data_IF_028209776517
#
_entry.id   IF_028209776517
#
_cell.length_a   1.000
_cell.length_b   1.000
_cell.length_c   1.000
_cell.angle_alpha   90.00
_cell.angle_beta   90.00
_cell.angle_gamma   90.00
#
_symmetry.space_group_name_H-M   'P 1'
#
loop_
_entity.id
_entity.type
_entity.pdbx_description
1 polymer ?
#
# COMPACT_ATOMS: atom_id res chain seq x y z
N UNK A 1 2.01 -13.25 3.16
CA UNK A 1 0.72 -12.71 4.40
C UNK A 1 1.02 -13.08 5.52
N UNK A 2 2.32 -12.62 5.72
CA UNK A 2 2.55 -12.20 7.69
C UNK A 2 1.03 -10.99 8.31
N UNK A 3 0.93 -10.16 7.46
CA UNK A 3 -0.02 -9.49 8.30
C UNK A 3 -1.54 -9.94 8.06
N UNK A 4 -2.38 -11.04 7.47
CA UNK A 4 -3.22 -11.51 7.35
C UNK A 4 -3.81 -12.69 8.68
N UNK A 5 -4.69 -12.20 9.80
CA UNK A 5 -4.98 -12.70 10.83
C UNK A 5 -5.88 -13.70 10.96
N UNK A 6 -6.92 -13.32 9.78
CA UNK A 6 -8.36 -14.41 9.57
C UNK A 6 -8.15 -15.46 8.85
N UNK A 7 -8.51 -16.24 9.51
CA UNK A 7 -8.46 -17.53 9.06
C UNK A 7 -9.02 -17.81 7.25
N UNK A 8 -9.79 -17.25 7.31
CA UNK A 8 -10.56 -16.63 6.01
C UNK A 8 -9.24 -16.21 4.89
N UNK A 9 -8.39 -15.52 5.40
CA UNK A 9 -7.81 -14.34 4.64
C UNK A 9 -6.51 -15.28 4.03
N UNK A 10 -6.25 -16.29 5.27
CA UNK A 10 -4.91 -17.08 4.94
C UNK A 10 -5.39 -18.30 4.33
N UNK A 11 -6.84 -18.68 4.54
CA UNK A 11 -7.52 -19.98 3.45
C UNK A 11 -7.83 -19.37 1.46
N UNK A 12 -7.93 -18.19 1.60
CA UNK A 12 -8.00 -17.70 0.26
C UNK A 12 -7.10 -17.13 -0.43
N UNK A 13 -5.91 -16.87 0.51
CA UNK A 13 -4.99 -16.22 0.27
C UNK A 13 -5.13 -14.42 -0.41
N UNK A 14 -6.44 -14.22 0.71
CA UNK A 14 -6.73 -12.61 -0.18
C UNK A 14 -6.82 -11.80 1.08
N UNK A 15 -6.31 -10.29 1.33
CA UNK A 15 -6.32 -9.57 2.10
C UNK A 15 -7.73 -8.65 2.25
N UNK A 16 -8.87 -9.29 3.66
CA UNK A 16 -10.29 -8.41 3.84
C UNK A 16 -9.55 -7.70 4.54
N UNK A 17 -9.34 -6.93 5.40
CA UNK A 17 -8.91 -6.12 6.79
C UNK A 17 -7.89 -5.18 6.48
N UNK A 18 -7.86 -3.96 6.17
CA UNK A 18 -6.31 -3.24 6.37
C UNK A 18 -5.58 -3.29 7.57
N UNK A 19 -4.28 -3.61 7.13
CA UNK A 19 -3.26 -3.64 8.57
C UNK A 19 -2.57 -2.65 8.38
N UNK A 20 -1.86 -1.60 9.52
CA UNK A 20 -1.08 -0.77 9.63
C UNK A 20 0.26 -1.51 10.24
N UNK A 21 1.10 -1.05 9.44
CA UNK A 21 2.68 -1.84 10.20
C UNK A 21 3.64 -0.49 10.27
N UNK A 22 4.32 -0.11 11.37
CA UNK A 22 5.73 0.62 11.61
C UNK A 22 6.78 0.52 11.22
N UNK A 23 7.63 0.71 10.10
CA UNK A 23 8.86 0.32 10.09
C UNK A 23 9.96 1.51 10.03
N UNK A 24 10.83 1.05 10.25
CA UNK A 24 12.27 2.43 10.30
C UNK A 24 12.88 1.84 9.59
N UNK A 25 13.43 2.74 8.53
CA UNK A 25 14.46 3.00 7.28
C UNK A 25 15.84 4.14 7.36
N UNK A 26 16.45 3.40 7.08
CA UNK A 26 17.55 4.52 7.03
C UNK A 26 18.05 5.00 5.65
N UNK A 27 18.07 6.00 5.28
CA UNK A 27 18.35 6.49 3.82
C UNK A 27 19.20 7.84 3.95
N UNK A 28 20.36 8.26 3.50
CA UNK A 28 21.43 9.29 3.17
C UNK A 28 21.81 9.78 4.64
N UNK A 29 21.65 8.67 5.52
CA UNK A 29 22.48 8.84 7.07
C UNK A 29 21.51 9.82 7.84
N UNK A 30 20.14 9.91 7.30
CA UNK A 30 18.77 10.10 8.12
C UNK A 30 18.06 8.49 8.57
N UNK A 31 17.20 8.55 9.50
CA UNK A 31 16.58 7.78 9.83
C UNK A 31 15.21 8.41 9.39
N UNK A 32 13.96 7.34 8.81
CA UNK A 32 12.92 7.48 8.48
C UNK A 32 12.17 6.59 9.14
N UNK A 33 10.90 7.25 9.52
CA UNK A 33 9.37 6.39 9.90
C UNK A 33 8.69 6.11 9.12
N UNK A 34 8.63 4.79 8.24
CA UNK A 34 7.77 4.77 7.43
C UNK A 34 6.16 4.16 8.27
N UNK A 35 4.87 4.16 7.60
CA UNK A 35 3.95 3.54 8.30
C UNK A 35 3.28 3.50 6.71
N UNK A 36 3.37 1.56 6.64
CA UNK A 36 2.46 0.82 5.66
C UNK A 36 1.46 0.57 6.70
N UNK A 37 0.11 0.72 5.14
CA UNK A 37 -1.13 0.28 5.38
C UNK A 37 -1.46 -0.65 4.36
N UNK A 38 -1.88 -1.88 4.64
CA UNK A 38 -1.80 -2.88 3.45
C UNK A 38 -3.31 -3.10 3.02
N UNK A 39 -3.90 -2.60 2.13
CA UNK A 39 -5.38 -2.62 1.55
C UNK A 39 -5.66 -3.92 1.32
N UNK A 40 -6.75 -4.26 1.52
CA UNK A 40 -7.90 -5.13 0.47
C UNK A 40 -7.59 -4.71 -1.17
N UNK A 41 -7.07 -5.70 -2.16
CA UNK A 41 -7.61 -5.57 -3.39
C UNK A 41 -8.49 -5.89 -4.10
N UNK A 42 -9.74 -6.11 -3.14
CA UNK A 42 -11.10 -7.16 -4.03
C UNK A 42 -11.84 -5.51 -3.63
N UNK A 43 -13.22 -5.45 -4.70
CA UNK A 43 -13.79 -4.56 -5.00
C UNK A 43 -15.08 -4.65 -4.09
N UNK A 44 -15.23 -5.62 -3.05
CA UNK A 44 -16.12 -5.59 -2.09
C UNK A 44 -15.53 -5.23 -1.03
N UNK A 45 -14.47 -4.51 -1.17
CA UNK A 45 -14.29 -4.15 0.21
C UNK A 45 -13.28 -2.57 -0.24
N UNK A 46 -14.18 -2.09 -0.84
CA UNK A 46 -14.25 -0.63 -1.49
C UNK A 46 -14.06 0.54 -0.38
N UNK A 47 -15.01 0.14 0.77
CA UNK A 47 -15.07 1.16 1.48
C UNK A 47 -13.69 0.96 3.15
N UNK A 48 -13.14 -0.13 2.95
CA UNK A 48 -12.19 -0.73 3.58
C UNK A 48 -10.82 0.23 3.17
N UNK A 49 -10.92 0.35 1.46
CA UNK A 49 -9.36 0.69 0.81
C UNK A 49 -9.88 2.36 0.78
N UNK A 50 -10.93 3.08 0.48
CA UNK A 50 -11.25 3.96 0.97
C UNK A 50 -10.91 5.00 2.54
N UNK A 51 -11.02 4.53 3.50
CA UNK A 51 -10.64 4.90 4.73
C UNK A 51 -8.91 4.76 5.01
N UNK A 52 -8.51 3.88 4.15
CA UNK A 52 -7.31 3.63 4.20
C UNK A 52 -6.11 4.98 3.77
N UNK A 53 -7.12 4.97 2.57
CA UNK A 53 -6.52 6.42 1.24
C UNK A 53 -6.33 7.56 2.10
N UNK A 54 -7.63 7.89 2.68
CA UNK A 54 -7.75 9.00 3.52
C UNK A 54 -7.02 9.25 4.25
N UNK A 55 -5.98 8.37 4.89
CA UNK A 55 -4.78 8.55 6.08
C UNK A 55 -3.90 8.39 5.64
N UNK A 56 -3.37 8.29 4.00
CA UNK A 56 -2.42 8.26 3.47
C UNK A 56 -1.58 9.19 2.80
N UNK A 57 -0.37 9.85 2.50
CA UNK A 57 0.20 10.79 2.12
C UNK A 57 0.84 10.18 0.40
N UNK A 58 0.64 9.13 0.63
CA UNK A 58 0.84 8.45 -1.20
C UNK A 58 0.49 6.98 -1.05
N UNK A 59 0.66 6.16 -1.94
CA UNK A 59 0.41 5.07 -2.73
C UNK A 59 1.13 4.36 -3.78
N UNK A 60 1.76 2.90 -3.52
CA UNK A 60 2.15 2.16 -4.08
C UNK A 60 1.24 1.27 -5.03
N UNK A 61 1.12 1.46 -5.77
CA UNK A 61 0.17 1.46 -6.75
C UNK A 61 0.95 -0.41 -7.70
N UNK A 62 0.99 -1.58 -6.95
CA UNK A 62 1.44 -2.42 -6.79
C UNK A 62 0.69 -3.82 -8.05
N UNK A 63 1.19 -4.06 -9.26
CA UNK A 63 0.60 -4.53 -10.58
C UNK A 63 1.01 -5.81 -10.82
N UNK A 64 0.55 -7.14 -11.07
CA UNK A 64 1.31 -8.00 -11.31
C UNK A 64 1.81 -8.13 -12.47
N UNK A 65 3.21 -8.59 -12.86
CA UNK A 65 3.66 -8.45 -14.24
C UNK A 65 3.40 -9.70 -14.89
N UNK A 66 2.13 -10.85 -14.88
CA UNK A 66 2.17 -11.91 -15.09
C UNK A 66 0.52 -11.35 -15.30
N UNK A 67 -0.14 -10.88 -15.06
CA UNK A 67 -1.66 -10.93 -15.43
C UNK A 67 -1.79 -8.82 -15.82
N UNK A 68 -1.08 -8.47 -15.90
CA UNK A 68 -1.07 -7.11 -16.08
C UNK A 68 -2.01 -6.46 -15.25
N UNK A 69 -2.83 -4.84 -15.86
CA UNK A 69 -3.52 -4.06 -14.92
C UNK A 69 -5.42 -4.41 -14.76
N UNK A 70 -5.71 -4.64 -13.66
CA UNK A 70 -6.84 -5.28 -13.43
C UNK A 70 -7.95 -4.48 -13.01
N UNK A 71 -9.47 -4.84 -13.19
CA UNK A 71 -10.04 -3.69 -13.19
C UNK A 71 -10.13 -3.33 -11.46
N UNK A 72 -9.82 -4.16 -10.57
CA UNK A 72 -9.55 -3.32 -9.08
C UNK A 72 -8.68 -2.65 -9.16
N UNK A 73 -7.57 -2.65 -9.63
CA UNK A 73 -6.36 -1.62 -9.84
C UNK A 73 -7.05 -0.52 -10.26
N UNK A 74 -7.66 -0.44 -11.25
CA UNK A 74 -7.73 0.80 -12.05
C UNK A 74 -9.07 1.51 -10.78
N UNK A 75 -9.83 0.71 -10.49
CA UNK A 75 -10.84 1.39 -9.46
C UNK A 75 -10.16 1.71 -8.05
N UNK A 76 -9.01 0.97 -7.40
CA UNK A 76 -8.19 1.81 -6.45
C UNK A 76 -7.69 3.23 -6.81
N UNK A 77 -6.90 2.61 -8.07
CA UNK A 77 -5.95 4.00 -8.41
C UNK A 77 -6.78 5.58 -8.68
N UNK A 78 -8.17 5.23 -9.08
CA UNK A 78 -9.31 6.78 -8.95
C UNK A 78 -9.36 6.52 -7.97
N UNK A 79 -9.29 6.24 -6.58
CA UNK A 79 -9.76 6.57 -5.65
C UNK A 79 -8.14 7.31 -4.81
N UNK A 80 -7.29 7.27 -5.07
CA UNK A 80 -6.14 7.49 -4.51
C UNK A 80 -6.10 8.67 -5.24
N UNK A 81 -6.32 8.71 -6.93
CA UNK A 81 -6.08 9.91 -7.26
C UNK A 81 -7.20 11.41 -6.65
N UNK A 82 -8.25 10.92 -6.11
CA UNK A 82 -9.34 11.43 -5.58
C UNK A 82 -8.82 12.54 -3.98
N UNK A 83 -7.98 11.42 -3.71
CA UNK A 83 -7.36 11.95 -2.69
C UNK A 83 -6.14 12.71 -2.57
N UNK A 84 -5.44 13.22 -3.88
CA UNK A 84 -4.60 13.58 -3.93
C UNK A 84 -3.30 13.81 -3.70
N UNK A 85 -3.35 12.08 -3.85
CA UNK A 85 -2.19 10.94 -3.12
C UNK A 85 -1.05 10.97 -4.48
N UNK A 86 0.01 10.78 -4.05
CA UNK A 86 1.71 10.54 -4.66
C UNK A 86 1.46 9.27 -5.00
N UNK A 87 1.71 8.56 -6.13
CA UNK A 87 1.58 7.04 -6.79
C UNK A 87 2.67 6.80 -7.38
N UNK A 88 3.12 5.59 -6.64
CA UNK A 88 4.48 5.39 -7.08
C UNK A 88 3.88 3.92 -7.75
N UNK A 89 4.15 3.34 -9.45
CA UNK A 89 4.02 2.49 -9.65
C UNK A 89 5.63 1.21 -9.62
N UNK A 90 4.53 -0.02 -9.36
CA UNK A 90 5.25 -0.88 -9.14
C UNK A 90 5.26 -2.11 -9.74
N UNK A 91 6.09 -3.03 -10.83
CA UNK A 91 5.58 -3.96 -11.52
C UNK A 91 6.20 -5.26 -10.81
N UNK A 92 5.07 -5.77 -9.93
CA UNK A 92 5.46 -7.14 -9.32
C UNK A 92 5.48 -8.20 -9.51
N UNK A 93 6.37 -9.09 -8.90
CA UNK A 93 6.40 -10.73 -9.64
C UNK A 93 7.59 -11.03 -10.87
N UNK A 94 8.24 -9.62 -11.43
CA UNK A 94 8.87 -10.02 -12.20
C UNK A 94 10.24 -11.04 -12.33
N UNK A 95 9.90 -11.85 -11.39
CA UNK A 95 10.44 -12.85 -11.04
C UNK A 95 10.05 -14.27 -11.60
N UNK A 96 8.78 -14.34 -12.15
CA UNK A 96 7.83 -15.10 -12.43
C UNK A 96 8.40 -15.63 -14.33
N UNK A 97 8.72 -16.29 -14.69
CA UNK A 97 9.22 -17.47 -16.23
C UNK A 97 7.56 -16.66 -16.68
N UNK A 98 6.12 -16.72 -16.59
CA UNK A 98 5.00 -16.46 -17.18
C UNK A 98 5.13 -14.65 -16.84
N UNK A 99 6.01 -13.32 -16.13
CA UNK A 99 5.83 -12.40 -16.39
C UNK A 99 6.24 -11.69 -17.34
N UNK A 100 5.50 -10.57 -18.11
CA UNK A 100 5.66 -9.89 -19.64
C UNK A 100 5.58 -8.32 -18.99
N UNK A 101 6.88 -8.06 -18.29
CA UNK A 101 7.29 -6.63 -17.52
C UNK A 101 7.11 -5.97 -18.75
N UNK A 102 7.44 -5.64 -19.61
CA UNK A 102 7.38 -4.55 -20.70
C UNK A 102 6.49 -4.14 -21.32
N UNK A 103 5.01 -5.31 -21.75
CA UNK A 103 4.20 -5.25 -22.18
C UNK A 103 3.02 -4.65 -20.95
N UNK A 104 3.31 -4.87 -19.73
CA UNK A 104 2.59 -3.92 -18.79
C UNK A 104 2.85 -3.10 -18.19
N UNK A 105 4.47 -2.22 -18.12
CA UNK A 105 4.80 -1.26 -18.39
C UNK A 105 3.99 -0.50 -18.88
N UNK A 106 3.85 -0.51 -20.35
CA UNK A 106 2.59 0.21 -21.28
C UNK A 106 1.82 0.22 -21.08
N UNK A 107 0.69 -0.64 -20.39
CA UNK A 107 -0.19 -0.37 -19.60
C UNK A 107 -0.29 0.50 -18.28
N UNK A 108 0.74 0.21 -17.65
CA UNK A 108 0.75 1.38 -16.53
C UNK A 108 0.97 2.96 -16.87
N UNK A 109 2.00 2.99 -18.12
CA UNK A 109 2.39 4.15 -18.95
C UNK A 109 1.00 4.38 -19.46
N UNK A 110 0.48 3.79 -20.07
CA UNK A 110 -1.21 4.26 -20.42
C UNK A 110 -2.58 5.16 -19.62
N UNK A 111 -2.09 4.20 -18.45
CA UNK A 111 -2.96 4.49 -17.49
C UNK A 111 -2.59 5.71 -16.79
N UNK A 112 -1.41 5.62 -16.56
CA UNK A 112 -0.85 7.07 -15.54
C UNK A 112 -0.29 8.31 -15.85
N UNK A 113 0.33 8.13 -17.41
CA UNK A 113 0.91 9.12 -18.01
C UNK A 113 2.39 9.51 -17.93
N UNK A 114 2.77 8.38 -17.17
CA UNK A 114 4.02 8.43 -16.36
C UNK A 114 5.01 8.01 -17.74
N UNK A 115 5.88 7.98 -16.85
CA UNK A 115 7.55 7.22 -17.98
C UNK A 115 7.73 5.71 -17.30
N UNK A 116 8.33 5.18 -17.93
CA UNK A 116 9.48 3.99 -18.14
C UNK A 116 9.87 4.11 -16.94
N UNK A 117 10.78 4.87 -16.89
CA UNK A 117 11.68 5.17 -15.31
C UNK A 117 11.26 5.70 -14.11
N UNK A 118 9.69 5.71 -14.19
CA UNK A 118 9.20 6.26 -12.84
C UNK A 118 8.64 4.77 -12.23
N UNK A 119 8.40 3.65 -13.43
CA UNK A 119 8.13 2.43 -12.65
C UNK A 119 9.28 1.71 -12.14
N UNK A 120 8.51 1.20 -11.03
CA UNK A 120 9.69 -0.25 -10.15
C UNK A 120 9.38 -1.06 -10.50
N UNK A 121 11.01 -1.80 -10.75
CA UNK A 121 10.53 -3.41 -11.20
C UNK A 121 11.00 -3.93 -9.75
N UNK A 122 9.71 -5.25 -9.33
CA UNK A 122 10.07 -5.48 -8.09
C UNK A 122 10.31 -7.19 -7.88
N UNK A 123 10.26 -8.06 -7.11
CA UNK A 123 9.43 -9.45 -6.98
C UNK A 123 9.80 -9.31 -4.93
N UNK A 124 8.51 -9.58 -4.93
CA UNK A 124 8.42 -9.75 -3.37
C UNK A 124 8.95 -11.16 -2.75
N UNK A 125 9.08 -12.05 -4.05
CA UNK A 125 9.56 -13.45 -3.22
C UNK A 125 11.39 -13.37 -3.20
N UNK A 126 11.83 -12.49 -4.11
CA UNK A 126 13.21 -12.13 -4.18
C UNK A 126 13.86 -11.45 -3.26
N UNK A 127 12.82 -10.01 -2.90
CA UNK A 127 13.92 -9.07 -2.92
C UNK A 127 14.10 -8.13 -3.86
N UNK A 128 14.07 -8.56 -4.89
CA UNK A 128 14.25 -7.14 -6.34
C UNK A 128 13.41 -6.32 -6.05
N UNK A 129 14.16 -5.17 -6.31
CA UNK A 129 13.29 -3.95 -6.72
C UNK A 129 12.71 -3.56 -4.99
N UNK A 130 12.61 -4.54 -3.86
CA UNK A 130 12.64 -3.61 -2.44
C UNK A 130 13.30 -2.07 -1.93
N UNK A 131 14.18 -2.03 -2.34
CA UNK A 131 15.38 -1.35 -2.02
C UNK A 131 14.66 0.21 -2.63
N UNK A 132 14.85 0.23 -4.08
CA UNK A 132 14.67 1.38 -4.77
C UNK A 132 12.64 2.02 -4.48
N UNK A 133 12.09 0.65 -3.83
CA UNK A 133 10.77 1.13 -3.39
C UNK A 133 10.58 2.18 -1.96
N UNK A 134 11.52 1.46 -1.36
CA UNK A 134 11.95 2.46 0.13
C UNK A 134 12.25 3.64 -0.37
N UNK A 135 13.33 3.97 -1.34
CA UNK A 135 14.31 4.92 -1.72
C UNK A 135 13.35 5.66 -2.48
N UNK A 136 11.93 5.08 -3.32
CA UNK A 136 11.53 5.98 -4.17
C UNK A 136 10.03 6.88 -2.91
N UNK A 137 9.72 5.91 -2.10
CA UNK A 137 8.86 6.62 -0.61
C UNK A 137 9.29 7.20 -0.51
N UNK A 138 10.67 7.33 0.31
CA UNK A 138 11.19 8.76 0.95
C UNK A 138 11.44 9.84 0.22
N UNK A 139 11.81 9.91 -0.82
CA UNK A 139 12.03 10.91 -1.80
C UNK A 139 10.40 11.63 -2.72
N UNK A 140 9.70 10.64 -2.77
CA UNK A 140 8.85 11.31 -3.53
C UNK A 140 7.02 11.51 -2.53
N UNK A 141 7.46 10.52 -1.49
CA UNK A 141 5.95 10.79 -0.60
C UNK A 141 6.41 11.88 0.13
N UNK A 142 5.24 13.03 -0.02
CA UNK A 142 5.72 14.23 0.70
C UNK A 142 5.70 13.62 2.90
N UNK A 143 5.95 14.22 3.83
CA UNK A 143 5.41 13.98 5.08
C UNK A 143 4.36 14.33 5.22
N UNK A 144 3.53 13.40 6.70
CA UNK A 144 2.51 14.29 7.12
C UNK A 144 2.38 15.64 6.91
N UNK A 145 1.49 16.71 7.13
CA UNK A 145 1.27 17.91 7.67
C UNK A 145 0.38 18.43 8.47
N UNK A 146 0.95 18.90 9.28
CA UNK A 146 -0.14 18.99 10.71
C UNK A 146 0.33 20.07 11.99
N UNK A 147 -0.54 20.81 12.99
CA UNK A 147 0.42 21.36 13.52
C UNK A 147 0.37 20.68 14.84
N UNK A 148 1.25 20.71 15.23
CA UNK A 148 1.73 19.45 17.02
C UNK A 148 0.67 20.16 17.93
N UNK A 149 0.59 21.43 17.94
CA UNK A 149 -0.12 22.45 19.00
C UNK A 149 -1.90 22.30 19.03
N UNK A 150 -2.04 21.51 17.29
CA UNK A 150 -3.81 21.82 17.31
C UNK A 150 -4.06 20.49 18.41
N UNK A 151 -5.84 20.43 18.14
CA UNK A 151 -6.34 19.83 18.97
C UNK A 151 -6.12 18.76 18.32
N UNK A 152 -5.96 17.36 19.52
CA UNK A 152 -6.02 15.92 19.11
C UNK A 152 -7.02 15.50 17.76
N UNK A 153 -6.76 14.82 16.88
CA UNK A 153 -7.47 14.51 15.69
C UNK A 153 -7.02 12.62 15.52
N UNK A 154 -7.96 11.93 15.53
CA UNK A 154 -8.08 10.66 15.22
C UNK A 154 -8.66 10.00 14.01
N UNK A 155 -8.49 9.68 12.86
CA UNK A 155 -9.07 8.48 12.41
C UNK A 155 -9.24 7.28 12.11
N UNK A 156 -10.12 6.62 12.65
CA UNK A 156 -10.25 5.40 13.04
C UNK A 156 -10.66 4.58 11.70
N UNK A 157 -9.80 3.76 11.38
CA UNK A 157 -10.19 2.86 10.23
C UNK A 157 -10.62 1.45 10.47
N UNK A 158 -10.06 1.03 11.56
CA UNK A 158 -10.50 -0.32 12.27
C UNK A 158 -10.87 -0.06 14.13
N UNK A 159 -12.09 -0.67 13.98
CA UNK A 159 -12.54 -0.79 15.33
C UNK A 159 -12.68 -2.52 16.18
N UNK A 160 -11.74 -2.86 16.87
CA UNK A 160 -11.55 -4.35 16.90
C UNK A 160 -12.35 -4.51 18.39
N UNK A 161 -13.69 -4.91 18.62
CA UNK A 161 -14.09 -5.02 20.44
C UNK A 161 -13.62 -6.22 20.36
N UNK A 162 -12.88 -6.19 21.57
CA UNK A 162 -12.01 -7.07 22.28
C UNK A 162 -13.22 -7.26 23.96
N UNK A 163 -13.89 -8.51 23.78
CA UNK A 163 -14.85 -8.92 24.83
C UNK A 163 -13.75 -9.13 26.05
N UNK A 164 -13.58 -8.45 27.23
CA UNK A 164 -12.48 -8.77 28.14
C UNK A 164 -14.42 -9.12 29.43
N UNK A 165 -13.96 -9.84 30.09
CA UNK A 165 -14.75 -10.29 30.90
C UNK A 165 -14.07 -9.55 31.93
N UNK A 166 -15.05 -9.07 32.63
CA UNK A 166 -15.08 -8.10 33.51
C UNK A 166 -13.64 -8.13 34.77
N UNK A 167 -12.91 -7.36 34.85
CA UNK A 167 -11.57 -7.43 35.43
C UNK A 167 -10.83 -6.39 34.57
N UNK A 168 -11.06 -4.77 34.97
CA UNK A 168 -10.25 -3.58 35.42
C UNK A 168 -8.85 -3.66 34.48
N UNK A 169 -8.28 -3.48 33.52
CA UNK A 169 -7.85 -1.61 33.54
C UNK A 169 -7.84 -1.05 31.95
N UNK A 170 -8.66 -0.08 32.03
CA UNK A 170 -8.40 0.77 30.93
C UNK A 170 -6.84 1.58 31.06
N UNK A 171 -6.09 1.27 29.71
CA UNK A 171 -5.40 2.64 29.53
C UNK A 171 -5.69 3.22 28.18
#
# INVERSE_FOLDING_TARGET
>A
QMLDDMDLEKERGITIKSHAIQMEYEYGGEKYVLNLIDTPGHVDFSYEVSRSIAACEGALLIVDASQGVQAQTISNLYMALEHDLEIIPVLNKCDMASAMPDEVEDEIIDLLGCKHEDIIRASGKTGMGVEEILKAVVERIPHPTGDEEAPLQALIFRLGIQFFPWNHRVF
#
